data_IF_282115058637
#
_entry.id   IF_282115058637
#
_cell.length_a   1.000
_cell.length_b   1.000
_cell.length_c   1.000
_cell.angle_alpha   90.00
_cell.angle_beta   90.00
_cell.angle_gamma   90.00
#
_symmetry.space_group_name_H-M   'P 1'
#
loop_
_entity.id
_entity.type
_entity.pdbx_description
1 polymer ?
#
# COMPACT_ATOMS: atom_id res chain seq x y z
N UNK A 1 -52.20 -37.15 20.56
CA UNK A 1 -51.12 -35.36 21.11
C UNK A 1 -49.81 -35.67 22.58
N UNK A 2 -50.35 -36.85 23.21
CA UNK A 2 -48.99 -36.79 23.99
C UNK A 2 -47.65 -36.89 23.22
N UNK A 3 -47.37 -38.22 22.23
CA UNK A 3 -45.95 -38.63 21.40
C UNK A 3 -45.84 -38.01 20.83
N UNK A 4 -46.55 -37.20 20.24
CA UNK A 4 -46.42 -35.65 19.21
C UNK A 4 -45.84 -34.87 19.89
N UNK A 5 -46.13 -34.01 21.25
CA UNK A 5 -45.47 -33.10 22.28
C UNK A 5 -44.24 -33.89 22.84
N UNK A 6 -43.60 -34.82 23.02
CA UNK A 6 -42.61 -35.28 23.39
C UNK A 6 -41.47 -35.65 22.37
N UNK A 7 -42.39 -35.92 21.37
CA UNK A 7 -41.30 -35.66 19.99
C UNK A 7 -40.68 -34.36 19.73
N UNK A 8 -41.96 -33.27 20.22
CA UNK A 8 -41.24 -31.77 19.77
C UNK A 8 -40.60 -31.47 20.46
N UNK A 9 -40.35 -32.03 22.15
CA UNK A 9 -39.81 -31.75 23.48
C UNK A 9 -38.47 -32.12 22.58
N UNK A 10 -38.34 -32.72 22.20
CA UNK A 10 -36.53 -33.88 22.42
C UNK A 10 -36.28 -32.98 21.00
N UNK A 11 -36.93 -32.78 20.00
CA UNK A 11 -36.24 -32.00 18.72
C UNK A 11 -35.67 -30.17 19.62
N UNK A 12 -36.42 -29.63 20.25
CA UNK A 12 -36.34 -28.81 21.01
C UNK A 12 -34.73 -28.87 21.58
N UNK A 13 -34.95 -29.62 22.65
CA UNK A 13 -33.78 -30.19 23.57
C UNK A 13 -32.54 -30.56 22.32
N UNK A 14 -32.48 -31.49 21.29
CA UNK A 14 -31.48 -31.71 20.64
C UNK A 14 -31.12 -30.14 19.53
N UNK A 15 -32.33 -29.26 19.41
CA UNK A 15 -31.74 -27.98 18.86
C UNK A 15 -30.90 -27.08 20.14
N UNK A 16 -31.35 -27.00 21.37
CA UNK A 16 -31.07 -26.19 22.05
C UNK A 16 -29.51 -26.46 22.99
N UNK A 17 -29.03 -27.60 23.30
CA UNK A 17 -28.38 -28.62 24.31
C UNK A 17 -27.06 -28.37 23.35
N UNK A 18 -26.79 -28.98 21.96
CA UNK A 18 -25.61 -28.77 21.35
C UNK A 18 -25.26 -27.05 21.37
N UNK A 19 -26.01 -26.36 20.74
CA UNK A 19 -25.38 -25.07 20.90
C UNK A 19 -25.48 -24.09 22.23
N UNK A 20 -25.54 -24.69 23.72
CA UNK A 20 -24.83 -24.42 25.01
C UNK A 20 -23.48 -24.59 25.15
N UNK A 21 -23.03 -25.59 24.62
CA UNK A 21 -21.73 -26.11 24.95
C UNK A 21 -21.16 -25.44 23.54
N UNK A 22 -21.41 -24.46 22.47
CA UNK A 22 -19.94 -23.91 21.69
C UNK A 22 -20.38 -22.54 22.10
N UNK A 23 -19.04 -21.88 21.75
CA UNK A 23 -18.79 -20.30 21.63
C UNK A 23 -19.60 -19.23 21.26
N UNK A 24 -19.56 -18.35 21.95
CA UNK A 24 -20.66 -17.56 21.20
C UNK A 24 -19.60 -16.96 20.16
N UNK A 25 -18.36 -16.68 20.00
CA UNK A 25 -17.14 -15.89 19.10
C UNK A 25 -16.49 -17.30 18.68
N UNK A 26 -16.47 -17.33 17.61
CA UNK A 26 -15.37 -18.14 17.15
C UNK A 26 -14.31 -16.98 16.11
N UNK A 27 -13.01 -17.36 17.15
CA UNK A 27 -11.49 -16.49 16.29
C UNK A 27 -10.76 -17.44 15.59
N UNK A 28 -10.09 -17.20 13.93
CA UNK A 28 -9.17 -17.65 13.51
C UNK A 28 -8.46 -16.97 13.63
N UNK A 29 -6.86 -17.16 13.29
CA UNK A 29 -5.85 -16.60 12.57
C UNK A 29 -5.05 -17.86 11.53
N UNK A 30 -4.69 -16.67 10.58
CA UNK A 30 -3.97 -17.74 10.16
C UNK A 30 -3.00 -16.90 9.56
N UNK A 31 -1.71 -17.26 8.84
CA UNK A 31 -0.53 -16.32 8.78
C UNK A 31 0.44 -16.92 6.87
N UNK A 32 0.55 -16.02 6.80
CA UNK A 32 1.78 -16.70 5.30
C UNK A 32 2.96 -15.72 5.54
N UNK A 33 4.20 -16.27 4.61
CA UNK A 33 5.00 -15.35 4.59
C UNK A 33 4.99 -15.00 2.82
N UNK A 34 5.41 -14.14 2.22
CA UNK A 34 5.57 -13.34 1.13
C UNK A 34 6.97 -12.95 1.06
N UNK A 35 7.26 -13.34 -0.43
CA UNK A 35 8.78 -13.01 -0.13
C UNK A 35 8.75 -11.76 -1.09
N UNK A 36 8.12 -10.48 -0.29
CA UNK A 36 8.27 -9.00 -1.13
C UNK A 36 8.23 -8.30 -0.21
N UNK A 37 8.57 -6.91 -0.62
CA UNK A 37 8.48 -6.26 0.56
C UNK A 37 7.42 -5.79 1.48
N UNK A 38 7.22 -5.09 2.73
CA UNK A 38 5.54 -5.31 3.30
C UNK A 38 4.95 -4.37 2.48
N UNK A 39 5.53 -3.35 1.98
CA UNK A 39 4.53 -2.11 1.46
C UNK A 39 3.75 -2.84 0.24
N UNK A 40 4.54 -3.25 -0.85
CA UNK A 40 3.97 -4.04 -1.72
C UNK A 40 3.16 -5.16 -1.53
N UNK A 41 2.93 -5.89 -0.52
CA UNK A 41 2.07 -7.08 -0.15
C UNK A 41 1.30 -5.98 0.65
N UNK A 42 1.23 -5.16 1.45
CA UNK A 42 0.40 -4.25 2.03
C UNK A 42 -0.56 -3.50 1.24
N UNK A 43 -0.22 -2.79 0.03
CA UNK A 43 -0.78 -2.52 -1.08
C UNK A 43 -1.62 -2.70 -2.35
N UNK A 44 -1.34 -4.38 -1.80
CA UNK A 44 -2.57 -5.26 -2.58
C UNK A 44 -3.54 -5.49 -1.67
N UNK A 45 -3.32 -5.08 -0.36
CA UNK A 45 -4.85 -5.77 0.61
C UNK A 45 -5.43 -4.17 0.64
N UNK A 46 -4.88 -3.25 1.19
CA UNK A 46 -5.39 -2.31 0.82
C UNK A 46 -5.98 -1.39 0.21
N UNK A 47 -5.97 -1.83 -1.20
CA UNK A 47 -6.20 -1.17 -2.40
C UNK A 47 -7.61 -2.46 -2.83
N UNK A 48 -8.80 -2.40 -3.05
CA UNK A 48 -9.61 -3.21 -3.03
C UNK A 48 -9.93 -3.59 -4.19
N UNK A 49 -9.80 -2.95 -4.78
CA UNK A 49 -10.10 -3.41 -6.51
C UNK A 49 -8.63 -4.89 -6.55
N UNK A 50 -7.85 -4.40 -6.19
CA UNK A 50 -6.99 -6.02 -6.29
C UNK A 50 -7.22 -7.18 -5.80
N UNK A 51 -8.56 -7.39 -4.80
CA UNK A 51 -9.18 -8.36 -4.25
C UNK A 51 -10.20 -9.37 -5.10
N UNK A 52 -10.07 -8.91 -6.18
CA UNK A 52 -10.53 -9.56 -7.63
C UNK A 52 -9.85 -10.72 -7.80
N UNK A 53 -8.16 -10.69 -7.83
CA UNK A 53 -6.92 -11.11 -8.40
C UNK A 53 -6.77 -12.12 -7.33
N UNK A 54 -6.80 -12.03 -5.99
CA UNK A 54 -6.64 -13.10 -5.15
C UNK A 54 -7.68 -13.61 -4.02
N UNK A 55 -8.38 -12.83 -3.52
CA UNK A 55 -9.76 -13.74 -3.08
C UNK A 55 -10.63 -14.78 -4.16
N UNK A 56 -10.74 -15.96 -3.07
CA UNK A 56 -11.28 -17.01 -4.02
C UNK A 56 -12.45 -17.03 -3.93
N UNK A 57 -13.58 -16.37 -3.32
CA UNK A 57 -14.74 -16.29 -3.96
C UNK A 57 -15.15 -15.24 -4.95
N UNK A 58 -14.18 -14.43 -5.89
CA UNK A 58 -14.18 -13.66 -6.49
C UNK A 58 -13.60 -14.33 -7.95
N UNK A 59 -12.57 -15.87 -7.31
CA UNK A 59 -11.78 -16.32 -8.90
C UNK A 59 -12.84 -17.19 -9.26
N UNK A 60 -13.97 -18.06 -8.16
CA UNK A 60 -15.12 -18.94 -8.59
C UNK A 60 -15.88 -19.17 -9.70
N UNK A 61 -16.30 -17.49 -9.94
CA UNK A 61 -17.69 -17.36 -10.05
C UNK A 61 -16.94 -15.82 -11.56
N UNK A 62 -16.75 -16.49 -12.82
CA UNK A 62 -16.84 -15.14 -13.65
C UNK A 62 -17.85 -14.43 -13.74
N UNK A 63 -19.29 -14.60 -13.35
CA UNK A 63 -20.26 -13.65 -13.35
C UNK A 63 -20.17 -12.84 -12.45
N UNK A 64 -19.31 -12.79 -11.48
CA UNK A 64 -19.02 -11.69 -10.21
C UNK A 64 -19.39 -10.04 -10.85
N UNK A 65 -19.69 -8.95 -11.13
CA UNK A 65 -19.55 -8.02 -11.25
C UNK A 65 -19.07 -7.31 -9.83
N UNK A 66 -18.09 -6.51 -9.99
CA UNK A 66 -17.73 -5.42 -9.12
C UNK A 66 -18.25 -4.07 -9.30
N UNK A 67 -18.40 -3.39 -8.26
CA UNK A 67 -18.86 -1.56 -8.28
C UNK A 67 -17.75 -1.17 -6.79
N UNK A 68 -17.10 -0.30 -7.44
CA UNK A 68 -16.30 0.64 -6.54
C UNK A 68 -17.07 1.63 -6.00
N UNK A 69 -17.42 2.18 -5.37
CA UNK A 69 -17.59 3.23 -4.66
C UNK A 69 -16.79 4.12 -4.99
N UNK A 70 -17.11 5.36 -4.28
CA UNK A 70 -15.99 6.35 -4.39
C UNK A 70 -14.62 6.49 -4.07
N UNK A 71 -14.21 5.43 -2.97
CA UNK A 71 -12.65 5.29 -3.00
C UNK A 71 -11.94 3.76 -3.11
N UNK A 72 -10.83 3.56 -3.74
CA UNK A 72 -10.90 2.15 -3.83
C UNK A 72 -9.65 1.60 -2.76
N UNK A 73 -9.04 2.70 -2.24
CA UNK A 73 -7.84 2.62 -1.21
C UNK A 73 -8.12 3.40 0.07
N UNK A 74 -7.52 2.61 0.77
CA UNK A 74 -7.52 3.38 2.69
C UNK A 74 -8.79 3.05 3.23
N UNK A 75 -8.64 4.03 4.58
CA UNK A 75 -10.24 4.30 5.32
C UNK A 75 -11.31 4.46 4.39
N UNK A 76 -12.57 3.33 4.04
CA UNK A 76 -13.45 3.96 3.81
C UNK A 76 -13.54 3.03 2.49
N UNK A 77 -12.73 2.78 1.88
CA UNK A 77 -12.66 1.98 0.95
C UNK A 77 -13.80 0.64 0.96
N UNK A 78 -14.39 0.65 -0.31
CA UNK A 78 -15.24 -0.34 -0.23
C UNK A 78 -15.38 -1.41 -1.82
N UNK A 79 -15.76 -2.41 -1.83
CA UNK A 79 -16.06 -3.12 -3.11
C UNK A 79 -17.12 -4.00 -2.64
N UNK A 80 -18.11 -3.75 -3.78
CA UNK A 80 -19.73 -4.18 -4.16
C UNK A 80 -19.41 -5.16 -4.89
N UNK A 81 -20.52 -6.48 -4.71
CA UNK A 81 -20.02 -7.87 -5.31
C UNK A 81 -21.93 -7.93 -5.98
N UNK A 82 -21.80 -8.67 -7.30
CA UNK A 82 -23.06 -9.38 -7.03
C UNK A 82 -22.55 -9.92 -8.39
N UNK A 83 -23.72 -11.29 -8.13
CA UNK A 83 -23.66 -12.21 -9.02
C UNK A 83 -24.78 -12.81 -10.11
N UNK A 84 -24.84 -13.38 -10.97
CA UNK A 84 -26.49 -13.61 -12.03
C UNK A 84 -27.25 -14.40 -10.86
N UNK A 85 -26.22 -15.14 -9.99
CA UNK A 85 -27.39 -16.54 -8.82
C UNK A 85 -27.45 -15.43 -7.61
N UNK A 86 -27.60 -14.23 -7.58
CA UNK A 86 -28.15 -13.17 -6.48
C UNK A 86 -27.44 -13.65 -5.63
N UNK A 87 -26.26 -13.66 -5.55
CA UNK A 87 -25.24 -13.96 -4.24
C UNK A 87 -24.50 -12.49 -4.66
N UNK A 88 -24.16 -11.68 -3.70
CA UNK A 88 -23.70 -10.30 -3.46
C UNK A 88 -22.82 -10.01 -1.94
N UNK A 89 -22.51 -9.16 -2.24
CA UNK A 89 -21.80 -8.51 -0.80
C UNK A 89 -20.99 -7.28 -1.04
N UNK A 90 -20.90 -6.45 0.05
CA UNK A 90 -19.95 -5.51 0.30
C UNK A 90 -18.51 -5.99 1.34
N UNK A 91 -17.51 -5.76 0.63
CA UNK A 91 -15.98 -5.69 1.67
C UNK A 91 -15.89 -4.05 1.98
N UNK A 92 -15.64 -3.31 3.27
CA UNK A 92 -15.59 -2.22 3.52
C UNK A 92 -14.18 -2.04 4.02
N UNK A 93 -13.42 -1.64 4.08
CA UNK A 93 -11.91 -1.43 4.78
C UNK A 93 -12.78 -0.20 5.98
N UNK A 94 -12.49 -0.65 7.45
CA UNK A 94 -12.69 0.41 8.35
C UNK A 94 -11.42 0.92 9.43
N UNK A 95 -10.17 0.37 9.09
CA UNK A 95 -9.12 1.16 9.82
C UNK A 95 -7.88 0.88 8.71
N UNK A 96 -6.82 1.90 8.42
CA UNK A 96 -5.84 1.49 7.09
C UNK A 96 -5.15 2.08 8.14
N UNK A 97 -3.98 1.30 8.50
CA UNK A 97 -2.69 2.18 9.16
C UNK A 97 -1.64 1.57 8.14
N UNK A 98 -0.68 2.53 7.69
CA UNK A 98 0.00 1.98 6.68
C UNK A 98 1.36 1.19 7.11
N UNK A 99 1.53 0.45 6.60
CA UNK A 99 2.26 -0.76 6.50
C UNK A 99 2.39 -1.61 7.57
N UNK A 100 0.87 -1.10 8.44
CA UNK A 100 0.88 -1.90 10.19
C UNK A 100 -0.18 -3.11 9.67
N UNK A 101 -1.69 -2.20 9.80
CA UNK A 101 -3.10 -3.00 10.07
C UNK A 101 -4.03 -2.55 8.72
N UNK A 102 -4.64 -3.52 8.11
CA UNK A 102 -5.86 -3.13 7.92
C UNK A 102 -7.10 -3.75 8.12
N UNK A 103 -7.99 -3.37 9.20
CA UNK A 103 -9.41 -3.86 9.47
C UNK A 103 -10.47 -3.32 8.85
N UNK A 104 -11.25 -4.47 8.64
CA UNK A 104 -12.38 -4.59 7.38
C UNK A 104 -13.41 -5.61 7.96
N UNK A 105 -15.13 -5.06 7.15
CA UNK A 105 -15.95 -5.82 7.15
C UNK A 105 -16.14 -6.52 6.09
N UNK A 106 -17.16 -7.81 6.45
CA UNK A 106 -17.03 -8.56 5.40
C UNK A 106 -18.38 -8.98 5.23
N UNK A 107 -19.55 -8.65 4.41
CA UNK A 107 -20.83 -8.86 4.12
C UNK A 107 -21.79 -9.33 3.33
N UNK A 108 -22.10 -10.69 3.85
CA UNK A 108 -22.78 -11.20 2.46
C UNK A 108 -24.39 -11.36 2.43
N UNK A 109 -25.21 -11.04 1.32
CA UNK A 109 -26.34 -11.18 1.01
C UNK A 109 -26.79 -12.42 1.17
N UNK A 110 -28.32 -12.81 1.93
CA UNK A 110 -28.97 -13.72 1.59
C UNK A 110 -28.48 -15.08 2.52
N UNK A 111 -26.95 -15.39 3.41
CA UNK A 111 -26.52 -16.08 3.94
C UNK A 111 -26.95 -16.05 5.82
N UNK A 112 -27.03 -17.29 5.80
CA UNK A 112 -27.01 -17.48 7.59
C UNK A 112 -25.89 -16.88 8.32
N UNK A 113 -24.61 -17.04 7.63
CA UNK A 113 -23.37 -16.11 8.03
C UNK A 113 -23.29 -14.94 7.31
N UNK A 114 -23.73 -13.38 7.71
CA UNK A 114 -23.82 -12.05 6.97
C UNK A 114 -22.87 -11.45 7.24
N UNK A 115 -21.59 -11.49 8.12
CA UNK A 115 -21.35 -10.46 8.10
C UNK A 115 -19.50 -10.92 9.06
N UNK A 116 -18.56 -10.99 8.44
CA UNK A 116 -17.38 -11.54 9.22
C UNK A 116 -16.36 -9.85 9.17
N UNK A 117 -15.90 -10.19 10.51
CA UNK A 117 -14.81 -8.51 10.75
C UNK A 117 -13.57 -9.38 10.61
N UNK A 118 -12.63 -8.81 10.06
CA UNK A 118 -11.49 -9.21 9.95
C UNK A 118 -10.85 -8.10 9.85
N UNK A 119 -9.35 -8.56 10.09
CA UNK A 119 -7.96 -7.84 10.57
C UNK A 119 -6.68 -8.40 9.58
N UNK A 120 -5.97 -7.34 8.71
CA UNK A 120 -4.83 -8.17 8.73
C UNK A 120 -3.67 -7.18 9.27
N UNK A 121 -2.37 -7.88 9.76
CA UNK A 121 -1.31 -7.07 10.21
C UNK A 121 -0.29 -7.92 9.51
N UNK A 122 0.69 -6.77 9.34
CA UNK A 122 1.83 -7.01 8.21
C UNK A 122 2.88 -6.67 9.16
N UNK A 123 4.28 -7.40 8.92
CA UNK A 123 5.20 -7.56 9.92
C UNK A 123 6.73 -7.82 8.54
N UNK A 124 7.72 -6.93 8.58
CA UNK A 124 8.86 -7.40 7.89
C UNK A 124 9.89 -8.37 8.66
N UNK A 125 9.79 -9.92 8.06
CA UNK A 125 11.24 -10.33 8.93
C UNK A 125 11.66 -10.71 7.43
N UNK A 126 12.68 -10.20 7.93
CA UNK A 126 13.99 -10.25 6.83
C UNK A 126 13.74 -9.38 5.77
N UNK A 127 13.88 -10.38 4.49
CA UNK A 127 13.34 -9.98 3.41
C UNK A 127 12.02 -10.33 3.01
N UNK A 128 11.25 -10.71 3.50
CA UNK A 128 9.89 -11.26 3.68
C UNK A 128 9.11 -10.51 5.01
N UNK A 129 7.87 -10.56 4.05
CA UNK A 129 6.37 -9.78 5.09
C UNK A 129 5.60 -11.01 5.36
N UNK A 130 5.35 -10.88 6.79
CA UNK A 130 4.69 -11.90 7.29
C UNK A 130 3.54 -11.01 7.18
N UNK A 131 2.07 -11.49 6.69
CA UNK A 131 1.03 -11.17 6.72
C UNK A 131 0.18 -12.35 7.90
N UNK A 132 -0.53 -11.94 8.96
CA UNK A 132 -1.80 -12.74 9.96
C UNK A 132 -2.77 -11.68 9.45
N UNK A 133 -3.76 -12.77 9.19
CA UNK A 133 -5.29 -12.70 9.28
C UNK A 133 -5.89 -13.06 10.33
N UNK A 134 -6.65 -11.97 10.74
CA UNK A 134 -7.70 -12.23 12.25
C UNK A 134 -9.02 -12.23 11.52
N UNK A 135 -9.71 -13.17 11.96
CA UNK A 135 -11.31 -13.67 11.61
C UNK A 135 -11.90 -13.50 12.81
N UNK A 136 -12.78 -12.79 12.87
CA UNK A 136 -14.12 -12.89 14.18
C UNK A 136 -15.61 -12.80 13.80
N UNK A 137 -16.23 -13.92 14.18
CA UNK A 137 -17.56 -14.18 13.91
C UNK A 137 -18.45 -14.51 15.35
N UNK A 138 -19.24 -14.29 15.44
CA UNK A 138 -20.60 -14.12 16.72
C UNK A 138 -21.32 -14.23 16.07
N UNK A 139 -22.33 -15.45 16.86
CA UNK A 139 -23.28 -16.17 16.77
C UNK A 139 -24.44 -15.96 17.92
N UNK A 140 -25.38 -15.93 17.87
CA UNK A 140 -26.96 -16.10 18.51
C UNK A 140 -26.75 -17.55 19.17
N UNK A 141 -27.31 -17.62 20.24
CA UNK A 141 -27.34 -18.68 20.85
C UNK A 141 -27.92 -20.42 19.82
N UNK A 142 -29.09 -19.95 19.01
CA UNK A 142 -29.88 -21.14 18.42
C UNK A 142 -29.00 -21.13 17.29
N UNK A 143 -27.98 -20.56 16.76
CA UNK A 143 -27.66 -20.62 15.19
C UNK A 143 -26.02 -20.68 15.48
N UNK A 144 -25.26 -21.63 17.19
CA UNK A 144 -24.09 -21.43 16.69
C UNK A 144 -23.83 -22.81 16.59
N UNK A 145 -24.16 -23.97 16.38
CA UNK A 145 -23.79 -25.22 15.45
C UNK A 145 -24.14 -24.78 13.84
N UNK A 146 -25.15 -24.23 13.67
CA UNK A 146 -25.02 -23.96 12.02
C UNK A 146 -23.80 -22.38 11.72
N UNK A 147 -23.55 -21.66 12.79
CA UNK A 147 -22.33 -20.69 12.32
C UNK A 147 -20.92 -21.44 12.39
N UNK A 148 -20.43 -22.62 13.45
CA UNK A 148 -19.63 -23.10 13.17
C UNK A 148 -19.21 -24.08 11.99
N UNK A 149 -20.32 -24.76 11.46
CA UNK A 149 -19.83 -25.58 9.96
C UNK A 149 -19.93 -24.50 8.98
N UNK A 150 -20.54 -22.80 8.97
CA UNK A 150 -20.49 -21.90 7.91
C UNK A 150 -18.91 -21.32 7.59
N UNK A 151 -18.85 -21.00 9.09
CA UNK A 151 -17.65 -20.42 9.56
C UNK A 151 -16.23 -21.24 9.03
N UNK A 152 -16.13 -22.52 9.53
CA UNK A 152 -15.12 -23.69 9.26
C UNK A 152 -14.93 -23.35 7.18
N UNK A 153 -15.87 -23.22 6.25
CA UNK A 153 -15.95 -22.47 5.45
C UNK A 153 -15.36 -21.82 5.11
N UNK A 154 -15.27 -20.84 5.68
CA UNK A 154 -14.91 -19.07 5.33
C UNK A 154 -13.29 -19.62 6.01
N UNK A 155 -12.70 -20.10 7.30
CA UNK A 155 -11.71 -20.15 7.49
C UNK A 155 -11.17 -21.07 5.99
N UNK A 156 -11.76 -21.92 5.53
CA UNK A 156 -10.79 -22.52 4.06
C UNK A 156 -10.72 -21.73 2.98
N UNK A 157 -11.60 -20.44 3.00
CA UNK A 157 -12.20 -19.62 1.78
C UNK A 157 -10.42 -18.58 2.38
N UNK A 158 -10.21 -18.02 3.38
CA UNK A 158 -9.61 -16.99 3.60
C UNK A 158 -7.71 -17.39 3.68
N UNK A 159 -7.88 -19.30 3.93
CA UNK A 159 -6.37 -20.10 3.91
C UNK A 159 -6.10 -19.91 2.67
N UNK A 160 -6.62 -20.22 1.50
CA UNK A 160 -6.56 -20.13 -0.24
C UNK A 160 -6.64 -18.72 -0.41
N UNK A 161 -7.43 -17.83 0.01
CA UNK A 161 -6.76 -16.59 -0.20
C UNK A 161 -5.49 -15.62 0.16
N UNK A 162 -5.44 -16.20 1.34
CA UNK A 162 -3.49 -15.90 1.76
C UNK A 162 -2.52 -16.45 1.10
N UNK A 163 -2.74 -17.68 0.28
CA UNK A 163 -1.62 -18.35 -0.83
C UNK A 163 -2.09 -17.84 -2.03
N UNK A 164 -3.20 -17.51 -2.40
CA UNK A 164 -3.35 -16.95 -4.13
C UNK A 164 -2.99 -15.44 -3.37
N UNK A 165 -2.93 -14.40 -2.51
CA UNK A 165 -1.98 -13.40 -2.11
C UNK A 165 -0.58 -13.35 -2.00
N UNK A 166 -0.27 -14.57 -1.82
CA UNK A 166 1.46 -14.99 -1.97
C UNK A 166 1.51 -14.95 -3.20
N UNK A 167 1.11 -16.01 -3.98
CA UNK A 167 1.83 -15.93 -5.18
C UNK A 167 1.36 -14.96 -6.39
N UNK A 168 -0.20 -14.28 -6.39
CA UNK A 168 -0.21 -13.23 -6.70
C UNK A 168 0.67 -11.51 -6.55
N UNK A 169 1.12 -11.26 -5.50
CA UNK A 169 2.16 -10.78 -5.26
C UNK A 169 4.13 -11.19 -5.80
N UNK A 170 4.24 -12.09 -5.63
CA UNK A 170 5.34 -12.85 -5.63
C UNK A 170 5.27 -13.15 -7.45
N UNK A 171 4.28 -13.16 -7.96
CA UNK A 171 4.46 -13.10 -9.64
C UNK A 171 4.36 -11.78 -9.74
N UNK A 172 3.59 -10.78 -9.83
CA UNK A 172 3.88 -9.54 -10.01
C UNK A 172 4.77 -8.46 -9.48
N UNK A 173 5.87 -9.36 -10.16
CA UNK A 173 7.26 -8.15 -10.37
C UNK A 173 7.43 -7.32 -10.51
N UNK A 174 7.45 -5.56 -9.59
CA UNK A 174 7.57 -4.31 -9.76
C UNK A 174 8.51 -4.57 -10.40
N UNK A 175 9.43 -4.32 -11.72
CA UNK A 175 10.51 -4.01 -12.19
C UNK A 175 11.36 -2.21 -11.69
N UNK A 176 10.65 -1.69 -11.04
CA UNK A 176 10.55 -0.28 -10.83
C UNK A 176 10.63 -0.31 -9.57
N UNK A 177 10.99 -1.47 -8.59
CA UNK A 177 10.95 -1.34 -7.30
C UNK A 177 10.47 -0.13 -6.68
N UNK A 178 8.84 -0.11 -6.63
CA UNK A 178 7.89 1.02 -6.43
C UNK A 178 7.78 0.99 -4.96
N UNK A 179 8.04 1.75 -3.79
CA UNK A 179 7.77 1.53 -2.74
C UNK A 179 6.49 2.63 -2.12
N UNK A 180 5.93 2.65 -1.15
CA UNK A 180 5.48 3.58 -0.75
C UNK A 180 5.55 3.26 0.98
N UNK A 181 5.97 4.90 1.47
CA UNK A 181 6.03 4.69 2.73
C UNK A 181 6.11 6.11 3.29
N UNK A 182 6.20 6.17 4.63
CA UNK A 182 6.16 7.53 5.73
C UNK A 182 7.77 7.59 5.54
N UNK A 183 7.78 9.18 5.06
CA UNK A 183 9.26 9.79 4.87
C UNK A 183 9.37 10.74 6.05
N UNK A 184 10.49 10.45 6.70
CA UNK A 184 10.76 11.55 7.86
C UNK A 184 11.25 13.10 7.34
N UNK A 185 10.68 13.85 7.91
CA UNK A 185 11.58 15.13 7.85
C UNK A 185 12.66 15.19 7.82
N UNK A 186 13.10 16.01 6.96
CA UNK A 186 14.68 16.48 6.83
C UNK A 186 14.98 18.10 6.65
N UNK A 187 16.24 18.16 6.44
CA UNK A 187 16.47 19.37 6.35
C UNK A 187 17.70 19.62 5.21
N UNK A 188 17.56 20.92 4.23
CA UNK A 188 18.43 20.70 3.23
C UNK A 188 18.99 22.59 2.71
N UNK A 189 20.20 22.68 2.65
CA UNK A 189 20.67 23.80 2.00
C UNK A 189 20.43 23.56 0.44
N UNK A 190 19.43 24.55 -0.19
CA UNK A 190 19.29 24.48 -1.36
C UNK A 190 18.95 25.73 -2.34
N UNK A 191 18.90 25.71 -3.90
CA UNK A 191 18.65 27.32 -4.56
C UNK A 191 17.56 26.90 -5.94
N UNK A 192 16.50 27.36 -5.71
CA UNK A 192 16.12 27.74 -7.32
C UNK A 192 16.55 28.12 -8.32
N UNK A 193 15.79 27.45 -9.49
CA UNK A 193 17.36 27.58 -10.82
C UNK A 193 15.68 27.41 -11.71
N UNK A 194 15.72 28.47 -12.77
CA UNK A 194 15.17 28.16 -14.40
C UNK A 194 15.81 28.02 -15.81
N UNK A 195 16.03 26.63 -16.18
CA UNK A 195 16.53 26.64 -17.30
C UNK A 195 15.77 26.02 -18.39
N UNK A 196 16.50 25.77 -19.59
CA UNK A 196 16.20 24.95 -20.86
C UNK A 196 16.13 23.78 -20.08
N UNK A 197 15.22 22.66 -20.85
CA UNK A 197 15.23 21.48 -20.50
C UNK A 197 16.30 20.56 -21.31
N UNK A 198 16.79 21.03 -22.28
CA UNK A 198 18.13 20.97 -22.83
C UNK A 198 19.33 21.02 -22.01
N UNK A 199 19.28 22.09 -21.08
CA UNK A 199 20.34 21.84 -19.95
C UNK A 199 20.38 22.06 -18.73
N UNK A 200 19.21 21.04 -17.95
CA UNK A 200 19.32 20.74 -16.72
C UNK A 200 20.21 19.97 -15.99
N UNK A 201 21.17 19.23 -16.81
CA UNK A 201 22.23 18.58 -16.29
C UNK A 201 23.73 19.51 -15.69
N UNK A 202 23.75 20.16 -16.97
CA UNK A 202 24.92 21.40 -16.75
C UNK A 202 24.48 22.44 -16.04
N UNK A 203 23.24 22.95 -15.76
CA UNK A 203 22.81 23.86 -14.25
C UNK A 203 22.85 23.47 -13.17
N UNK A 204 22.40 22.26 -12.93
CA UNK A 204 22.87 21.43 -12.00
C UNK A 204 23.78 21.87 -11.19
N UNK A 205 25.06 20.82 -11.90
CA UNK A 205 26.31 20.76 -12.04
C UNK A 205 26.80 22.12 -11.25
N UNK A 206 26.09 22.97 -12.19
CA UNK A 206 27.17 24.61 -11.90
C UNK A 206 26.27 24.92 -10.15
N UNK A 207 24.66 24.19 -10.28
CA UNK A 207 24.41 25.04 -9.29
C UNK A 207 24.94 24.27 -7.80
N UNK A 208 24.91 22.76 -8.02
CA UNK A 208 25.64 22.38 -6.46
C UNK A 208 27.21 22.85 -6.58
N UNK A 209 27.76 22.98 -7.50
CA UNK A 209 29.20 23.62 -7.12
C UNK A 209 29.33 24.81 -6.47
N UNK A 210 28.38 25.80 -6.79
CA UNK A 210 27.87 27.02 -6.11
C UNK A 210 27.47 26.73 -4.31
N UNK A 211 26.66 25.88 -4.53
CA UNK A 211 25.81 25.35 -3.29
C UNK A 211 27.23 24.96 -2.01
N UNK A 212 28.16 24.24 -2.86
CA UNK A 212 29.05 23.79 -1.64
C UNK A 212 29.89 24.33 -0.91
N UNK A 213 30.29 25.59 -2.39
CA UNK A 213 31.56 26.67 -1.59
C UNK A 213 30.52 27.60 -0.89
N UNK A 214 28.92 27.92 -0.87
CA UNK A 214 28.84 29.17 -0.29
C UNK A 214 27.85 27.93 1.43
N UNK A 215 28.16 26.93 1.01
CA UNK A 215 27.94 25.95 2.30
C UNK A 215 29.53 26.21 3.35
N UNK A 216 30.43 25.88 2.60
CA UNK A 216 31.17 26.03 3.11
C UNK A 216 31.93 26.96 3.76
N UNK A 217 31.60 28.45 3.32
CA UNK A 217 31.72 29.94 4.27
C UNK A 217 30.74 30.16 5.08
N UNK A 218 29.29 29.47 5.08
CA UNK A 218 28.43 28.94 6.23
C UNK A 218 28.40 28.33 7.24
N UNK A 219 29.80 27.03 7.04
CA UNK A 219 30.52 26.34 8.06
C UNK A 219 29.30 25.34 8.20
N UNK A 220 28.65 24.98 7.19
CA UNK A 220 27.98 24.03 6.60
C UNK A 220 28.12 23.02 5.94
N UNK A 221 27.97 21.27 6.67
CA UNK A 221 28.21 20.17 6.03
C UNK A 221 27.55 19.59 5.69
N UNK A 222 27.96 19.17 4.20
CA UNK A 222 26.77 17.95 3.45
C UNK A 222 26.55 16.96 4.26
N UNK A 223 25.27 16.38 4.40
CA UNK A 223 24.96 14.93 4.79
C UNK A 223 24.18 14.32 4.21
N UNK A 224 24.46 13.95 2.85
CA UNK A 224 23.68 12.91 1.86
C UNK A 224 24.19 13.35 0.68
N UNK A 225 22.97 12.46 -0.11
CA UNK A 225 23.16 12.95 -1.93
C UNK A 225 22.33 14.23 -2.63
N UNK A 226 22.82 14.80 -3.36
CA UNK A 226 22.15 15.49 -3.92
C UNK A 226 21.04 15.42 -4.74
N UNK A 227 20.05 16.07 -4.43
CA UNK A 227 18.58 16.07 -4.39
C UNK A 227 18.11 17.10 -5.63
N UNK A 228 17.66 16.82 -6.49
CA UNK A 228 16.88 17.46 -7.45
C UNK A 228 15.31 18.05 -7.10
N UNK A 229 14.84 18.73 -7.34
CA UNK A 229 13.35 19.10 -7.10
C UNK A 229 12.54 19.63 -8.22
N UNK A 230 11.56 19.32 -8.65
CA UNK A 230 10.92 19.30 -9.96
C UNK A 230 9.21 20.16 -9.61
N UNK A 231 9.76 21.87 -9.49
CA UNK A 231 8.62 22.37 -9.41
C UNK A 231 7.24 22.35 -10.68
N UNK A 232 8.34 22.89 -11.90
CA UNK A 232 7.19 22.72 -13.14
C UNK A 232 8.62 22.37 -14.26
N UNK A 233 7.58 21.89 -15.27
CA UNK A 233 8.20 21.07 -16.17
C UNK A 233 7.41 21.07 -17.22
N UNK A 234 7.83 21.75 -18.42
CA UNK A 234 7.31 22.16 -19.92
C UNK A 234 8.54 21.48 -20.80
N UNK A 235 8.28 21.15 -22.46
CA UNK A 235 9.26 21.00 -23.47
C UNK A 235 10.09 21.70 -23.69
N UNK A 236 9.90 22.97 -22.87
CA UNK A 236 11.27 23.84 -23.23
C UNK A 236 11.99 24.73 -22.34
N UNK A 237 11.34 24.73 -21.24
CA UNK A 237 11.50 24.85 -19.73
C UNK A 237 11.32 24.39 -18.26
N UNK A 238 12.17 24.65 -17.73
CA UNK A 238 11.50 23.76 -16.13
C UNK A 238 12.21 25.00 -15.03
N UNK A 239 11.79 24.74 -14.30
CA UNK A 239 11.61 25.06 -12.73
C UNK A 239 12.36 24.38 -11.72
N UNK A 240 13.75 24.35 -11.19
CA UNK A 240 13.67 22.97 -10.34
C UNK A 240 14.53 24.29 -9.26
N UNK A 241 14.94 23.12 -8.21
CA UNK A 241 15.66 23.47 -7.02
C UNK A 241 16.71 22.32 -6.72
N UNK A 242 17.49 23.06 -6.89
CA UNK A 242 19.14 21.91 -6.70
C UNK A 242 19.33 22.21 -4.69
N UNK A 243 18.85 20.60 -4.39
CA UNK A 243 19.28 20.76 -2.59
C UNK A 243 20.12 19.65 -2.08
N UNK A 244 20.91 19.84 -1.24
CA UNK A 244 21.82 19.46 -0.36
C UNK A 244 21.69 19.52 0.57
N UNK A 245 21.53 17.73 1.16
CA UNK A 245 20.93 17.39 2.86
C UNK A 245 22.27 18.29 4.00
N UNK A 246 21.58 18.15 4.66
CA UNK A 246 22.19 19.27 5.83
C UNK A 246 21.37 17.82 7.55
N UNK A 247 22.58 17.88 8.37
CA UNK A 247 22.33 17.45 9.80
C UNK A 247 20.70 18.30 10.25
N UNK A 248 21.01 19.60 10.30
CA UNK A 248 19.83 20.10 11.15
C UNK A 248 20.12 21.36 10.86
N UNK A 249 19.07 22.73 10.78
CA UNK A 249 19.24 23.86 10.38
C UNK A 249 19.31 24.69 11.22
N UNK A 250 20.75 25.15 11.43
CA UNK A 250 21.50 25.66 13.13
C UNK A 250 21.33 27.37 13.06
N UNK A 251 21.54 28.27 11.54
CA UNK A 251 21.15 29.43 11.32
C UNK A 251 20.31 29.56 10.39
N UNK A 252 19.32 29.61 10.67
CA UNK A 252 18.13 29.84 9.32
C UNK A 252 18.84 31.06 8.07
N UNK A 253 18.59 30.52 7.19
CA UNK A 253 18.76 31.32 6.14
C UNK A 253 18.12 31.43 4.85
N UNK A 254 18.45 31.96 3.58
CA UNK A 254 17.79 31.89 2.45
C UNK A 254 17.63 30.24 2.02
N UNK A 255 18.69 29.97 2.21
CA UNK A 255 19.20 28.64 1.46
C UNK A 255 18.58 27.53 2.14
N UNK A 256 18.09 27.41 3.55
CA UNK A 256 18.00 26.20 4.20
C UNK A 256 16.51 26.31 4.30
N UNK A 257 15.81 25.13 4.08
CA UNK A 257 14.70 24.89 4.63
C UNK A 257 13.98 23.13 4.88
N UNK A 258 13.53 23.38 5.66
CA UNK A 258 12.88 21.68 6.10
C UNK A 258 11.96 21.17 4.85
N UNK A 259 12.14 19.79 4.37
CA UNK A 259 11.03 19.48 3.96
C UNK A 259 10.79 18.68 4.58
N UNK A 260 9.35 18.58 4.87
CA UNK A 260 8.25 18.06 5.77
C UNK A 260 7.96 16.44 5.15
N UNK A 261 7.26 15.93 6.45
CA UNK A 261 7.34 14.31 6.45
C UNK A 261 6.02 14.38 5.83
N UNK A 262 6.15 13.25 5.11
CA UNK A 262 4.96 13.03 4.06
C UNK A 262 5.34 11.24 3.53
N UNK A 263 3.68 10.86 3.76
CA UNK A 263 3.75 9.61 2.96
C UNK A 263 4.70 9.95 1.40
N UNK A 264 5.32 8.96 0.88
CA UNK A 264 5.94 9.24 -0.62
C UNK A 264 5.39 8.06 -0.98
N UNK A 265 5.54 7.71 -2.49
CA UNK A 265 6.14 7.01 -3.65
C UNK A 265 7.50 7.11 -3.79
N UNK A 266 8.09 5.82 -3.90
CA UNK A 266 9.80 5.61 -4.50
C UNK A 266 9.85 5.33 -5.22
N UNK A 267 10.27 5.29 -6.72
CA UNK A 267 10.86 4.08 -7.65
C UNK A 267 12.63 4.31 -7.54
N UNK A 268 12.91 3.47 -8.17
CA UNK A 268 14.57 3.24 -8.43
C UNK A 268 14.87 3.07 -9.44
N UNK A 269 15.18 3.80 -10.43
CA UNK A 269 16.41 3.97 -11.68
C UNK A 269 17.31 3.45 -11.91
N UNK A 270 18.05 2.83 -12.68
CA UNK A 270 19.22 2.40 -12.56
C UNK A 270 19.54 2.75 -14.25
N UNK A 271 20.03 3.84 -15.05
CA UNK A 271 20.75 4.54 -16.46
C UNK A 271 21.28 5.68 -16.08
N UNK A 272 21.13 6.26 -17.69
CA UNK A 272 21.19 7.36 -17.78
C UNK A 272 20.68 8.02 -17.29
N UNK A 273 20.63 9.37 -17.36
CA UNK A 273 19.09 10.29 -16.46
C UNK A 273 17.94 10.72 -17.64
N UNK A 274 18.52 10.28 -18.44
CA UNK A 274 17.61 11.04 -19.85
C UNK A 274 16.78 9.80 -20.64
N UNK A 275 16.75 8.86 -19.63
CA UNK A 275 16.15 7.30 -20.26
C UNK A 275 15.20 7.21 -18.58
N UNK A 276 14.65 7.92 -18.09
CA UNK A 276 14.12 7.72 -17.03
C UNK A 276 12.90 7.53 -17.02
N UNK A 277 12.02 8.27 -17.88
CA UNK A 277 10.28 8.12 -18.53
C UNK A 277 9.76 7.39 -18.05
N UNK A 278 10.00 6.07 -18.92
CA UNK A 278 9.57 4.95 -18.78
C UNK A 278 9.12 4.37 -16.41
N UNK A 279 10.17 4.92 -15.93
CA UNK A 279 10.19 4.52 -14.12
C UNK A 279 8.87 6.06 -13.82
N UNK A 280 8.80 6.73 -14.49
CA UNK A 280 7.88 8.09 -14.08
C UNK A 280 6.62 7.09 -14.40
N UNK A 281 6.73 7.07 -16.04
CA UNK A 281 4.87 6.48 -15.90
C UNK A 281 4.86 5.03 -15.54
N UNK A 282 5.54 4.59 -14.44
CA UNK A 282 4.81 3.24 -13.51
C UNK A 282 4.65 3.77 -12.19
N UNK A 283 5.16 5.09 -12.00
CA UNK A 283 4.83 5.76 -10.92
C UNK A 283 3.52 6.46 -11.42
N UNK A 284 3.31 7.01 -12.39
CA UNK A 284 1.84 7.51 -12.75
C UNK A 284 0.83 6.03 -13.20
N UNK A 285 0.85 5.43 -13.69
CA UNK A 285 0.52 4.36 -13.64
C UNK A 285 0.12 3.48 -12.16
N UNK A 286 1.19 3.09 -11.15
CA UNK A 286 0.71 3.15 -9.67
C UNK A 286 0.00 3.93 -9.09
N UNK A 287 0.13 5.24 -9.22
CA UNK A 287 -0.66 6.27 -8.48
C UNK A 287 -1.97 6.08 -8.54
N UNK A 288 -2.59 6.47 -10.32
CA UNK A 288 -3.78 6.23 -10.65
C UNK A 288 -4.76 4.71 -10.55
N UNK A 289 -3.44 3.80 -10.43
CA UNK A 289 -3.99 2.10 -9.67
C UNK A 289 -4.75 2.01 -8.63
N UNK A 290 -4.22 2.89 -7.84
CA UNK A 290 -3.92 2.78 -6.62
C UNK A 290 -4.97 4.05 -5.98
N UNK A 291 -5.74 4.90 -6.47
CA UNK A 291 -6.27 6.13 -6.36
C UNK A 291 -5.62 6.95 -5.63
N UNK A 292 -4.69 7.77 -5.63
CA UNK A 292 -3.56 8.20 -4.99
C UNK A 292 -3.76 9.91 -5.81
N UNK A 293 -3.25 10.76 -4.46
CA UNK A 293 -3.25 11.93 -4.82
C UNK A 293 -2.44 12.28 -5.09
N UNK A 294 -1.04 13.21 -5.81
CA UNK A 294 -0.09 13.07 -5.98
C UNK A 294 -0.14 14.56 -5.49
N UNK A 295 1.12 15.38 -4.78
CA UNK A 295 1.82 16.80 -5.29
C UNK A 295 2.09 16.94 -6.60
N UNK A 296 2.08 18.48 -7.07
CA UNK A 296 2.15 18.27 -8.56
C UNK A 296 4.10 18.46 -8.84
N UNK A 297 4.91 18.51 -7.46
CA UNK A 297 6.04 18.77 -7.54
C UNK A 297 6.65 17.27 -7.09
N UNK A 298 7.91 17.07 -7.41
CA UNK A 298 8.54 15.82 -7.52
C UNK A 298 9.87 15.99 -6.98
N UNK A 299 10.64 14.97 -6.48
CA UNK A 299 12.35 15.15 -6.30
C UNK A 299 12.78 13.59 -6.64
N UNK A 300 14.10 13.80 -7.45
CA UNK A 300 14.62 12.77 -7.36
C UNK A 300 16.55 12.92 -6.34
N UNK A 301 16.85 11.51 -5.75
CA UNK A 301 17.53 12.16 -5.03
C UNK A 301 19.14 10.72 -5.82
N UNK A 302 20.30 11.80 -6.64
CA UNK A 302 21.00 11.15 -7.04
C UNK A 302 22.12 9.80 -6.24
N UNK A 303 21.47 8.98 -6.09
CA UNK A 303 22.37 7.89 -5.33
C UNK A 303 23.67 7.16 -5.83
N UNK A 304 24.22 7.85 -7.03
CA UNK A 304 25.49 7.60 -7.85
C UNK A 304 25.79 8.78 -8.10
N UNK A 305 26.93 9.10 -7.50
CA UNK A 305 28.28 10.28 -7.94
C UNK A 305 28.51 9.94 -9.69
N UNK A 306 28.46 10.36 -10.68
CA UNK A 306 28.57 10.60 -12.03
C UNK A 306 30.79 10.64 -11.88
N UNK A 307 31.08 11.60 -10.84
CA UNK A 307 32.23 11.66 -10.54
C UNK A 307 33.18 10.14 -10.78
N UNK A 308 32.56 9.55 -9.68
CA UNK A 308 33.21 8.25 -9.23
C UNK A 308 32.12 6.80 -10.12
N UNK A 309 31.30 6.99 -10.77
CA UNK A 309 30.74 5.77 -11.87
C UNK A 309 30.94 6.45 -13.04
N UNK A 310 31.80 5.95 -13.77
CA UNK A 310 31.66 6.91 -15.06
C UNK A 310 30.88 5.83 -15.90
N UNK A 311 30.49 4.71 -15.71
CA UNK A 311 29.24 4.17 -16.65
C UNK A 311 27.97 4.50 -16.11
N UNK A 312 27.26 5.09 -17.22
CA UNK A 312 25.91 5.50 -17.09
C UNK A 312 24.91 4.87 -16.77
N UNK A 313 25.02 3.32 -17.30
CA UNK A 313 24.05 2.25 -17.20
C UNK A 313 23.90 1.49 -15.97
N UNK A 314 25.35 2.20 -14.81
CA UNK A 314 25.24 1.87 -13.43
C UNK A 314 24.44 3.18 -12.60
N UNK A 315 24.24 4.39 -13.57
CA UNK A 315 24.01 5.16 -12.09
C UNK A 315 22.30 5.06 -11.69
N UNK A 316 22.42 5.13 -10.40
CA UNK A 316 20.53 5.23 -9.53
C UNK A 316 20.48 6.31 -9.17
N UNK A 317 19.16 6.23 -9.69
CA UNK A 317 18.51 7.45 -9.00
C UNK A 317 17.39 6.99 -8.62
N UNK A 318 16.63 7.39 -7.58
CA UNK A 318 15.81 7.33 -6.52
C UNK A 318 14.73 8.55 -6.71
N UNK A 319 13.79 8.26 -7.35
CA UNK A 319 12.35 8.91 -7.75
C UNK A 319 11.45 9.03 -6.44
N UNK A 320 10.64 10.06 -6.25
CA UNK A 320 10.14 10.20 -5.19
C UNK A 320 8.73 11.78 -6.02
N UNK A 321 7.70 10.53 -5.21
CA UNK A 321 6.42 11.30 -5.33
C UNK A 321 5.92 11.36 -3.89
N UNK A 322 5.35 12.62 -3.49
CA UNK A 322 4.54 13.44 -2.20
C UNK A 322 3.09 12.81 -2.43
N UNK A 323 2.85 11.87 -1.53
CA UNK A 323 0.90 11.63 -1.82
C UNK A 323 0.32 12.48 -0.42
N UNK A 324 -0.82 13.24 -1.25
CA UNK A 324 -1.21 14.63 -0.61
C UNK A 324 -2.43 13.98 0.53
#
# INVERSE_FOLDING_TARGET
MKTTFKVLVLLIILLIVPNLFLNKSIDIERTVEIESPLNMVFMKVANVSEWGNWYPFYLKDSSVKFDTTESIYGTGANLEWNTEKNNSGVLKLNEVVLNKKIAFNLLYSGKIVNKVLGAFTFEQVNRKTRVTCNLNQSHPLLFRVFGFFAFKKIEQEFEIALQNLKRHVEESQNPFHILMYQKEAFSVYSKTLSCKTSTIGRNLERTYKELQKQMQEDGIAVFGKPICIYHAYSDTTVELEAALPIHQITNPSKYTKTINSATVLKATYVGPYDKSQATYDALDEFATKNDLKIEDSHYQIFITDPGNVKDPSKWVTEIYYTIL
#
